data_IF_920817569333
#
_entry.id   IF_920817569333
#
_cell.length_a   1.000
_cell.length_b   1.000
_cell.length_c   1.000
_cell.angle_alpha   90.00
_cell.angle_beta   90.00
_cell.angle_gamma   90.00
#
_symmetry.space_group_name_H-M   'P 1'
#
loop_
_entity.id
_entity.type
_entity.pdbx_description
1 polymer ?
#
# COMPACT_ATOMS: atom_id res chain seq x y z
N UNK A 1 -30.93 -5.56 54.07
CA UNK A 1 -32.94 -5.69 54.13
C UNK A 1 -32.75 -6.66 52.59
N UNK A 2 -33.77 -7.48 52.62
CA UNK A 2 -33.96 -8.61 51.66
C UNK A 2 -34.53 -8.64 50.35
N UNK A 3 -34.42 -9.11 49.74
CA UNK A 3 -34.52 -9.12 48.04
C UNK A 3 -36.08 -8.74 48.12
N UNK A 4 -35.97 -8.07 46.56
CA UNK A 4 -37.95 -7.99 46.36
C UNK A 4 -37.63 -9.37 44.88
N UNK A 5 -39.08 -10.45 45.02
CA UNK A 5 -39.14 -11.08 43.99
C UNK A 5 -39.57 -10.25 43.07
N UNK A 6 -39.33 -10.90 41.65
CA UNK A 6 -39.87 -10.06 40.51
C UNK A 6 -40.95 -11.41 39.98
N UNK A 7 -42.26 -11.17 40.26
CA UNK A 7 -43.45 -11.81 39.43
C UNK A 7 -43.05 -12.04 37.71
N UNK A 8 -43.51 -13.20 37.29
CA UNK A 8 -43.10 -13.70 35.66
C UNK A 8 -44.43 -12.79 34.99
N UNK A 9 -44.01 -12.27 33.69
CA UNK A 9 -44.30 -11.80 32.62
C UNK A 9 -45.38 -12.68 31.97
N UNK A 10 -46.45 -12.66 31.13
CA UNK A 10 -47.36 -13.52 30.40
C UNK A 10 -46.49 -13.79 29.27
N UNK A 11 -47.05 -15.57 28.76
CA UNK A 11 -46.41 -15.86 27.68
C UNK A 11 -47.66 -15.42 26.45
N UNK A 12 -47.02 -14.97 25.30
CA UNK A 12 -48.15 -14.76 24.13
C UNK A 12 -47.82 -16.34 23.16
N UNK A 13 -49.07 -16.86 22.79
CA UNK A 13 -48.64 -17.61 21.69
C UNK A 13 -48.60 -17.54 20.44
N UNK A 14 -47.07 -18.22 19.94
CA UNK A 14 -46.46 -18.72 18.82
C UNK A 14 -47.68 -18.70 17.81
N UNK A 15 -47.22 -17.74 16.52
CA UNK A 15 -48.69 -18.65 14.92
C UNK A 15 -48.32 -19.99 14.59
N UNK A 16 -49.23 -20.92 14.21
CA UNK A 16 -48.84 -22.15 13.61
C UNK A 16 -47.48 -21.92 11.90
N UNK A 17 -47.36 -23.78 11.84
CA UNK A 17 -45.99 -23.10 10.89
C UNK A 17 -47.04 -23.25 9.29
N UNK A 18 -46.56 -22.72 8.46
CA UNK A 18 -47.25 -22.91 7.46
C UNK A 18 -46.56 -24.01 6.29
N UNK A 19 -47.10 -24.96 6.17
CA UNK A 19 -46.63 -26.00 5.14
C UNK A 19 -46.18 -25.23 3.57
N UNK A 20 -45.24 -26.13 2.99
CA UNK A 20 -45.11 -25.46 1.72
C UNK A 20 -45.50 -25.79 0.55
N UNK A 21 -46.43 -25.08 0.01
CA UNK A 21 -46.87 -25.69 -1.26
C UNK A 21 -45.81 -25.73 -2.57
N UNK A 22 -45.97 -27.30 -2.89
CA UNK A 22 -46.22 -27.83 -4.28
C UNK A 22 -46.17 -26.83 -5.39
N UNK A 23 -44.96 -26.80 -6.04
CA UNK A 23 -45.38 -25.75 -7.80
C UNK A 23 -44.57 -26.32 -8.41
N UNK A 24 -45.23 -27.08 -9.59
CA UNK A 24 -44.91 -27.74 -10.35
C UNK A 24 -43.23 -27.41 -11.33
N UNK A 25 -42.63 -28.66 -11.81
CA UNK A 25 -41.62 -28.63 -12.80
C UNK A 25 -42.15 -28.10 -14.43
N UNK A 26 -42.71 -26.88 -14.59
CA UNK A 26 -42.45 -26.54 -16.46
C UNK A 26 -41.33 -25.84 -16.48
N UNK A 27 -40.85 -26.32 -17.74
CA UNK A 27 -39.47 -26.32 -18.49
C UNK A 27 -39.95 -24.97 -19.21
N UNK A 28 -39.26 -23.97 -19.17
CA UNK A 28 -38.87 -22.70 -19.55
C UNK A 28 -37.72 -23.05 -21.08
N UNK A 29 -38.33 -22.17 -22.04
CA UNK A 29 -37.70 -21.78 -23.56
C UNK A 29 -36.33 -21.43 -23.33
N UNK A 30 -35.13 -21.59 -24.59
CA UNK A 30 -33.89 -20.95 -23.89
C UNK A 30 -34.24 -19.58 -24.86
N UNK A 31 -33.52 -18.67 -24.04
CA UNK A 31 -33.21 -16.81 -24.29
C UNK A 31 -32.29 -16.86 -25.07
N UNK A 32 -32.84 -16.82 -26.55
CA UNK A 32 -31.52 -16.36 -27.49
C UNK A 32 -31.45 -14.42 -27.27
N UNK A 33 -30.01 -14.65 -26.65
CA UNK A 33 -29.64 -13.18 -26.80
C UNK A 33 -28.80 -13.17 -27.80
N UNK A 34 -28.90 -11.77 -28.54
CA UNK A 34 -27.80 -11.35 -30.01
C UNK A 34 -26.36 -10.91 -29.24
N UNK A 35 -25.22 -11.44 -29.98
CA UNK A 35 -23.86 -11.12 -29.59
C UNK A 35 -24.29 -10.03 -30.62
N UNK A 36 -23.62 -8.60 -29.30
CA UNK A 36 -22.84 -7.55 -30.32
C UNK A 36 -21.82 -7.80 -31.26
N UNK A 37 -22.20 -8.04 -32.53
CA UNK A 37 -21.13 -7.83 -33.73
C UNK A 37 -20.48 -6.59 -33.66
N UNK A 38 -18.94 -6.42 -33.03
CA UNK A 38 -18.50 -5.29 -33.45
C UNK A 38 -18.25 -5.18 -35.00
N UNK A 39 -18.22 -4.12 -35.42
CA UNK A 39 -17.63 -3.47 -36.78
C UNK A 39 -16.08 -4.19 -37.02
N UNK A 40 -15.43 -4.66 -38.24
CA UNK A 40 -13.73 -4.93 -38.35
C UNK A 40 -13.07 -3.65 -38.58
N UNK A 41 -11.93 -3.43 -37.61
CA UNK A 41 -11.35 -2.56 -37.84
C UNK A 41 -10.45 -2.33 -39.13
N UNK A 42 -10.88 -1.40 -40.00
CA UNK A 42 -9.47 -1.03 -41.49
C UNK A 42 -8.17 -0.60 -40.34
N UNK A 43 -7.39 -1.96 -40.45
CA UNK A 43 -5.53 -1.60 -40.73
C UNK A 43 -5.08 -1.07 -42.19
N UNK A 44 -4.76 -0.28 -42.40
CA UNK A 44 -4.11 0.04 -43.51
C UNK A 44 -3.07 -0.37 -43.35
N UNK A 45 -2.25 -1.89 -44.22
CA UNK A 45 -0.96 -1.82 -44.77
C UNK A 45 -0.39 -0.53 -44.81
N UNK A 46 1.02 -0.98 -44.85
CA UNK A 46 1.75 -0.04 -45.36
C UNK A 46 2.27 0.08 -46.65
N UNK A 47 2.48 0.96 -47.31
CA UNK A 47 3.47 0.93 -48.91
C UNK A 47 4.42 2.32 -48.88
N UNK A 48 5.07 2.28 -49.05
CA UNK A 48 6.76 2.88 -49.27
C UNK A 48 7.26 3.73 -50.19
N UNK A 49 6.75 5.23 -49.61
CA UNK A 49 7.75 6.39 -50.21
C UNK A 49 9.00 6.97 -49.64
N UNK A 50 9.71 6.72 -50.10
CA UNK A 50 11.51 7.34 -50.85
C UNK A 50 10.93 8.70 -51.04
N UNK A 51 11.42 9.95 -50.19
CA UNK A 51 12.13 11.04 -51.09
C UNK A 51 12.87 11.70 -49.94
N UNK A 52 14.45 12.10 -50.45
CA UNK A 52 15.24 13.12 -49.88
C UNK A 52 14.35 14.24 -48.51
N UNK A 53 15.30 13.99 -47.77
CA UNK A 53 15.16 15.51 -46.89
C UNK A 53 16.07 16.84 -47.76
N UNK A 54 15.33 17.67 -47.85
CA UNK A 54 16.18 19.26 -47.93
C UNK A 54 15.64 19.83 -46.91
N UNK A 55 16.56 20.24 -46.10
CA UNK A 55 16.56 21.11 -45.29
C UNK A 55 15.70 22.29 -45.24
N UNK A 56 15.37 22.97 -44.09
CA UNK A 56 14.63 24.21 -44.26
C UNK A 56 14.89 24.35 -42.81
N UNK A 57 14.79 25.73 -42.04
CA UNK A 57 15.96 26.51 -41.43
C UNK A 57 16.17 26.30 -40.23
N UNK A 58 16.82 26.81 -38.97
CA UNK A 58 17.39 26.74 -37.63
C UNK A 58 16.10 27.82 -37.15
N UNK A 59 15.35 26.99 -36.43
CA UNK A 59 14.37 27.75 -35.09
C UNK A 59 14.86 27.68 -34.21
N UNK A 60 15.58 28.77 -33.37
CA UNK A 60 16.25 28.91 -31.74
C UNK A 60 15.40 28.87 -31.22
N UNK A 61 14.54 27.81 -30.81
CA UNK A 61 13.99 26.62 -29.40
C UNK A 61 14.49 27.43 -28.30
N UNK A 62 14.31 28.70 -27.58
CA UNK A 62 15.02 28.58 -26.29
C UNK A 62 13.86 27.54 -25.27
N UNK A 63 14.57 26.33 -24.78
CA UNK A 63 14.18 26.02 -23.77
C UNK A 63 14.60 26.47 -22.72
N UNK A 64 13.62 26.53 -22.30
CA UNK A 64 13.16 26.77 -20.27
C UNK A 64 14.32 25.94 -19.40
N UNK A 65 14.65 25.94 -19.15
CA UNK A 65 15.24 25.10 -17.94
C UNK A 65 14.68 24.13 -17.67
N UNK A 66 13.57 24.51 -17.31
CA UNK A 66 12.27 23.28 -16.70
C UNK A 66 12.38 21.63 -17.65
N UNK A 67 12.27 22.60 -18.87
CA UNK A 67 11.88 21.73 -20.36
C UNK A 67 13.48 20.65 -19.99
N UNK A 68 14.77 21.30 -19.99
CA UNK A 68 15.40 20.47 -20.41
C UNK A 68 15.68 19.63 -19.09
N UNK A 69 15.75 20.16 -17.72
CA UNK A 69 14.98 19.27 -16.64
C UNK A 69 14.73 17.68 -16.51
N UNK A 70 13.56 18.12 -17.26
CA UNK A 70 12.33 16.99 -17.66
C UNK A 70 12.66 16.29 -18.97
N UNK A 71 13.80 16.27 -19.45
CA UNK A 71 14.60 15.76 -20.40
C UNK A 71 15.61 15.03 -20.01
N UNK A 72 16.16 15.63 -19.13
CA UNK A 72 17.49 14.86 -18.09
C UNK A 72 16.66 13.41 -17.58
N UNK A 73 15.88 13.45 -16.59
CA UNK A 73 14.87 13.14 -16.01
C UNK A 73 14.86 11.87 -16.84
N UNK A 74 14.21 12.39 -18.27
CA UNK A 74 13.27 10.93 -19.32
C UNK A 74 14.13 10.16 -19.04
N UNK A 75 15.69 10.96 -19.42
CA UNK A 75 16.45 10.11 -20.36
C UNK A 75 17.68 9.27 -19.82
N UNK A 76 17.96 9.97 -18.34
CA UNK A 76 18.76 9.22 -17.50
C UNK A 76 17.59 8.10 -16.96
N UNK A 77 15.99 7.89 -16.62
CA UNK A 77 15.06 6.85 -16.29
C UNK A 77 15.15 5.80 -17.45
N UNK A 78 15.33 6.14 -18.61
CA UNK A 78 15.23 5.46 -19.69
C UNK A 78 16.40 4.67 -19.80
N UNK A 79 17.76 5.18 -19.94
CA UNK A 79 19.44 4.30 -19.65
C UNK A 79 19.00 3.35 -18.72
N UNK A 80 19.07 3.71 -16.91
CA UNK A 80 18.66 2.98 -15.81
C UNK A 80 17.70 1.67 -16.27
N UNK A 81 16.82 1.59 -17.01
CA UNK A 81 16.34 0.73 -17.69
C UNK A 81 16.62 -0.23 -18.54
N UNK A 82 17.56 0.07 -19.27
CA UNK A 82 18.79 -0.52 -20.25
C UNK A 82 19.01 -1.27 -19.26
N UNK A 83 20.18 -0.91 -18.56
CA UNK A 83 21.19 -1.17 -17.10
C UNK A 83 20.55 -2.79 -16.58
N UNK A 84 19.05 -3.00 -16.38
CA UNK A 84 18.63 -4.51 -16.15
C UNK A 84 18.32 -5.28 -16.93
N UNK A 85 18.29 -5.28 -18.27
CA UNK A 85 17.85 -6.03 -19.23
C UNK A 85 18.61 -6.28 -20.29
N UNK A 86 19.70 -5.86 -20.20
CA UNK A 86 20.88 -5.95 -21.66
C UNK A 86 21.60 -7.32 -21.30
N UNK A 87 20.66 -8.37 -22.22
CA UNK A 87 21.44 -9.72 -22.40
C UNK A 87 22.12 -9.84 -24.18
N UNK A 88 22.15 -8.94 -25.19
CA UNK A 88 22.95 -8.65 -26.26
C UNK A 88 23.45 -7.72 -26.94
N UNK A 89 24.54 -7.90 -27.92
CA UNK A 89 25.71 -7.24 -28.16
C UNK A 89 25.29 -6.34 -28.88
N UNK A 90 24.10 -6.21 -29.67
CA UNK A 90 23.22 -4.87 -29.96
C UNK A 90 22.98 -3.81 -28.96
N UNK A 91 22.56 -4.03 -27.67
CA UNK A 91 22.38 -2.83 -26.67
C UNK A 91 23.97 -2.83 -26.16
N UNK A 92 24.90 -3.44 -26.52
CA UNK A 92 26.51 -2.46 -26.16
C UNK A 92 26.35 -1.54 -27.06
N UNK A 93 26.68 -1.86 -27.97
CA UNK A 93 26.85 -0.59 -29.04
C UNK A 93 26.10 0.52 -29.09
N UNK A 94 24.66 0.68 -28.77
CA UNK A 94 23.61 1.74 -28.42
C UNK A 94 24.20 2.45 -27.13
N UNK A 95 24.86 1.78 -26.24
CA UNK A 95 25.08 2.39 -24.91
C UNK A 95 26.14 3.10 -25.26
N UNK A 96 27.22 2.67 -25.71
CA UNK A 96 28.42 3.23 -26.16
C UNK A 96 28.39 4.34 -26.64
N UNK A 97 27.33 4.74 -27.89
CA UNK A 97 27.14 5.88 -28.81
C UNK A 97 26.22 6.97 -28.02
N UNK A 98 25.51 6.66 -27.20
CA UNK A 98 24.77 7.62 -26.01
C UNK A 98 25.95 8.04 -25.11
N UNK A 99 26.70 7.14 -24.69
CA UNK A 99 28.10 7.34 -23.53
C UNK A 99 28.87 8.85 -24.37
N UNK A 100 28.92 8.44 -25.29
CA UNK A 100 29.99 9.15 -26.11
C UNK A 100 29.36 10.25 -26.45
N UNK A 101 28.09 10.39 -26.81
CA UNK A 101 27.64 12.07 -27.11
C UNK A 101 27.28 12.78 -25.92
N UNK A 102 27.08 12.23 -24.25
CA UNK A 102 26.64 12.64 -23.32
C UNK A 102 28.26 12.94 -22.58
N UNK A 103 29.45 12.74 -22.91
CA UNK A 103 30.43 12.92 -22.73
C UNK A 103 30.83 14.18 -23.68
N UNK A 104 30.48 14.48 -24.61
CA UNK A 104 30.77 15.42 -25.79
C UNK A 104 30.13 16.85 -25.17
N UNK A 105 28.65 16.53 -25.05
CA UNK A 105 27.79 17.61 -24.01
C UNK A 105 27.82 18.10 -23.12
N UNK A 106 29.05 17.54 -22.23
CA UNK A 106 29.40 17.81 -21.46
C UNK A 106 30.42 19.00 -21.05
N UNK A 107 31.47 18.53 -22.19
CA UNK A 107 32.73 19.00 -22.53
C UNK A 107 32.37 20.79 -23.41
N UNK A 108 31.10 20.07 -23.96
CA UNK A 108 30.95 21.75 -24.59
C UNK A 108 30.71 22.74 -23.60
N UNK A 109 29.44 22.37 -22.87
CA UNK A 109 29.29 23.24 -21.44
C UNK A 109 29.99 23.50 -20.86
N UNK A 110 31.38 22.86 -19.79
CA UNK A 110 32.21 22.79 -19.48
C UNK A 110 33.00 24.11 -19.95
N UNK A 111 33.37 23.94 -21.56
CA UNK A 111 34.33 24.86 -21.99
C UNK A 111 33.27 25.85 -22.19
N UNK A 112 32.24 26.30 -22.64
CA UNK A 112 31.19 27.29 -22.60
C UNK A 112 31.62 28.24 -21.21
N UNK A 113 31.54 27.53 -19.72
CA UNK A 113 31.23 27.97 -18.64
C UNK A 113 32.85 28.95 -18.43
N UNK A 114 33.79 28.26 -18.66
CA UNK A 114 34.74 28.50 -18.67
C UNK A 114 35.67 29.90 -19.77
N UNK A 115 34.80 29.67 -20.74
CA UNK A 115 34.84 31.23 -21.42
C UNK A 115 34.10 32.10 -21.20
N UNK A 116 32.81 32.23 -20.41
CA UNK A 116 32.22 32.75 -19.92
C UNK A 116 32.84 33.51 -18.89
N UNK A 117 33.57 33.00 -17.82
CA UNK A 117 34.28 33.25 -16.41
C UNK A 117 35.05 34.18 -16.91
N UNK A 118 35.82 34.58 -18.35
CA UNK A 118 37.08 35.02 -18.83
C UNK A 118 36.82 36.68 -18.81
N UNK A 119 35.69 36.96 -19.04
CA UNK A 119 35.07 38.01 -19.42
C UNK A 119 34.17 39.21 -19.23
N UNK A 120 34.22 39.30 -17.60
CA UNK A 120 33.19 40.21 -17.23
C UNK A 120 33.55 41.08 -15.85
N UNK A 121 34.08 42.19 -16.13
CA UNK A 121 35.05 43.29 -15.16
C UNK A 121 33.69 43.27 -13.70
N UNK A 122 35.00 43.27 -12.78
CA UNK A 122 34.68 42.93 -11.04
C UNK A 122 33.15 43.59 -11.03
N UNK A 123 33.10 44.93 -11.54
CA UNK A 123 31.47 45.63 -11.24
C UNK A 123 30.59 45.46 -11.48
N UNK A 124 30.67 43.87 -12.12
CA UNK A 124 29.20 43.53 -12.56
C UNK A 124 28.25 42.31 -11.47
N UNK A 125 29.63 42.05 -10.97
CA UNK A 125 29.34 40.85 -9.75
C UNK A 125 28.23 40.92 -8.70
N UNK A 126 28.48 42.63 -8.09
CA UNK A 126 27.61 42.92 -6.90
C UNK A 126 26.04 43.14 -7.47
N UNK A 127 25.77 43.41 -8.74
CA UNK A 127 24.29 43.31 -9.10
C UNK A 127 23.45 41.85 -9.74
N UNK A 128 24.64 41.10 -9.94
CA UNK A 128 23.94 39.81 -10.20
C UNK A 128 24.03 39.36 -8.20
N UNK A 129 24.70 39.63 -7.32
CA UNK A 129 24.18 39.07 -6.29
C UNK A 129 23.05 39.48 -6.02
N UNK A 130 22.60 40.61 -5.69
CA UNK A 130 21.50 41.32 -6.04
C UNK A 130 20.49 40.76 -6.33
N UNK A 131 20.46 40.37 -7.55
CA UNK A 131 19.07 39.99 -8.36
C UNK A 131 19.02 38.36 -7.90
N UNK A 132 19.96 37.92 -7.58
CA UNK A 132 19.88 36.11 -7.21
C UNK A 132 19.48 36.30 -5.61
N UNK A 133 19.68 37.20 -4.90
CA UNK A 133 18.65 37.33 -3.26
C UNK A 133 17.57 38.00 -4.25
N UNK A 134 16.92 38.48 -5.18
CA UNK A 134 15.70 38.39 -5.48
C UNK A 134 14.92 37.80 -6.43
N UNK A 135 15.81 37.11 -6.73
CA UNK A 135 15.11 36.07 -7.68
C UNK A 135 14.87 34.71 -6.96
N UNK A 136 15.57 34.62 -5.50
CA UNK A 136 15.06 33.67 -4.74
C UNK A 136 14.14 34.04 -4.08
N UNK A 137 13.74 35.17 -3.49
CA UNK A 137 12.98 35.51 -3.24
C UNK A 137 11.16 35.62 -3.89
N UNK A 138 11.77 36.32 -4.56
CA UNK A 138 10.50 36.37 -5.75
C UNK A 138 10.42 34.51 -6.35
N UNK A 139 11.36 33.36 -6.23
CA UNK A 139 10.87 31.77 -6.45
C UNK A 139 10.54 31.61 -4.67
N UNK A 140 10.86 32.63 -4.09
CA UNK A 140 9.91 31.68 -2.74
C UNK A 140 8.58 32.67 -2.80
N UNK A 141 8.43 33.34 -2.90
CA UNK A 141 7.36 34.16 -3.45
C UNK A 141 5.90 33.84 -4.00
N UNK A 142 6.42 33.19 -5.08
CA UNK A 142 5.66 32.28 -5.74
C UNK A 142 5.20 31.18 -5.64
N UNK A 143 6.04 30.29 -4.88
CA UNK A 143 5.83 28.79 -4.35
C UNK A 143 4.39 29.04 -3.19
N UNK A 144 3.98 30.03 -2.89
CA UNK A 144 3.20 30.49 -1.76
C UNK A 144 1.45 30.44 -2.43
N UNK A 145 1.91 30.16 -3.41
CA UNK A 145 0.36 30.14 -4.26
C UNK A 145 -0.30 28.77 -4.53
N UNK A 146 0.93 27.53 -3.99
CA UNK A 146 0.08 26.09 -3.87
C UNK A 146 -0.93 26.47 -3.16
N UNK A 147 -2.65 26.49 -3.71
CA UNK A 147 -3.14 25.67 -3.23
C UNK A 147 -3.25 24.81 -1.90
N UNK A 148 -3.95 25.47 -0.97
CA UNK A 148 -3.39 24.73 0.60
C UNK A 148 -4.01 23.10 0.20
N UNK A 149 -2.56 21.73 -0.17
CA UNK A 149 -2.77 20.70 -0.46
C UNK A 149 -3.86 20.33 0.71
N UNK A 150 -4.96 19.59 0.22
CA UNK A 150 -5.47 19.20 1.18
C UNK A 150 -4.91 17.74 1.34
N UNK A 151 -4.62 18.03 2.89
CA UNK A 151 -4.16 16.68 3.52
C UNK A 151 -4.97 15.33 3.29
N UNK A 152 -4.62 14.36 3.52
CA UNK A 152 -5.08 13.06 3.94
C UNK A 152 -5.32 12.49 4.97
N UNK A 153 -5.80 12.28 5.61
CA UNK A 153 -5.81 11.48 7.19
C UNK A 153 -5.20 9.81 6.78
N UNK A 154 -4.38 9.16 7.19
CA UNK A 154 -3.52 7.74 6.57
C UNK A 154 -4.30 6.89 7.73
N UNK A 155 -4.00 5.56 7.28
CA UNK A 155 -4.11 4.35 7.82
C UNK A 155 -2.88 3.45 7.23
N UNK A 156 -2.06 3.02 8.02
CA UNK A 156 -0.44 2.56 8.19
C UNK A 156 -0.35 0.92 8.81
N UNK A 157 -0.15 -0.13 7.70
CA UNK A 157 -0.53 -1.61 7.76
C UNK A 157 0.86 -2.30 7.76
N UNK A 158 1.00 -2.49 9.23
CA UNK A 158 2.61 -3.07 9.09
C UNK A 158 2.83 -4.01 9.21
N UNK A 159 3.15 -5.05 8.61
CA UNK A 159 3.83 -6.92 8.98
C UNK A 159 4.33 -7.76 8.12
N UNK A 160 4.06 -8.82 7.84
CA UNK A 160 4.81 -9.65 6.59
C UNK A 160 4.10 -9.79 5.53
N UNK A 161 3.93 -11.23 5.34
CA UNK A 161 3.58 -11.44 3.61
C UNK A 161 2.05 -11.31 3.76
N UNK A 162 1.57 -11.64 5.08
CA UNK A 162 -0.32 -11.80 5.22
C UNK A 162 -0.46 -10.00 4.89
N UNK A 163 0.11 -9.02 5.37
CA UNK A 163 0.06 -7.36 5.49
C UNK A 163 0.25 -7.26 3.88
N UNK A 164 1.45 -7.63 3.22
CA UNK A 164 2.24 -7.46 1.87
C UNK A 164 1.35 -7.55 0.64
N UNK A 165 0.83 -8.98 1.16
CA UNK A 165 -0.10 -9.35 0.05
C UNK A 165 -2.13 -9.32 0.23
N UNK A 166 -2.19 -8.47 1.17
CA UNK A 166 -3.37 -7.86 1.63
C UNK A 166 -4.08 -6.90 0.54
N UNK A 167 -3.20 -6.53 -0.24
CA UNK A 167 -4.20 -5.83 -2.06
C UNK A 167 -4.44 -6.83 -2.49
N UNK A 168 -3.81 -8.14 -2.58
CA UNK A 168 -4.27 -9.39 -3.62
C UNK A 168 -5.82 -9.82 -4.04
N UNK A 169 -5.77 -10.79 -4.66
CA UNK A 169 -7.22 -10.84 -5.02
C UNK A 169 -7.70 -11.65 -3.72
N UNK A 170 -6.89 -12.86 -3.30
CA UNK A 170 -7.15 -13.56 -2.19
C UNK A 170 -6.93 -13.12 -0.93
N UNK A 171 -5.51 -12.41 -0.34
CA UNK A 171 -5.51 -11.59 0.59
C UNK A 171 -6.17 -10.22 0.98
N UNK A 172 -6.80 -9.99 -0.09
CA UNK A 172 -7.69 -8.41 -0.16
C UNK A 172 -8.09 -8.01 1.33
N UNK A 173 -7.72 -8.28 2.33
CA UNK A 173 -8.37 -7.39 3.82
C UNK A 173 -8.10 -6.12 4.08
N UNK A 174 -6.75 -5.56 3.25
CA UNK A 174 -6.33 -4.67 2.80
C UNK A 174 -6.66 -3.24 1.88
N UNK A 175 -7.33 -4.01 1.17
CA UNK A 175 -8.42 -3.81 -0.34
C UNK A 175 -9.66 -3.69 0.61
N UNK A 176 -9.95 -4.47 1.75
CA UNK A 176 -11.43 -4.23 2.03
C UNK A 176 -11.20 -2.69 3.01
N UNK A 177 -10.53 -2.77 3.75
CA UNK A 177 -10.34 -1.51 4.73
C UNK A 177 -9.62 -0.06 3.52
N UNK A 178 -9.60 -0.12 2.32
CA UNK A 178 -9.51 0.94 1.56
C UNK A 178 -11.04 1.39 1.30
N UNK A 179 -11.37 0.15 0.56
CA UNK A 179 -12.69 0.45 -0.09
C UNK A 179 -13.49 0.84 1.38
N UNK A 180 -13.87 0.38 2.48
CA UNK A 180 -14.46 1.04 3.83
C UNK A 180 -14.25 2.41 3.79
N UNK A 181 -13.06 2.82 3.08
CA UNK A 181 -12.26 4.08 4.20
C UNK A 181 -12.37 4.95 2.51
N UNK A 182 -12.90 5.20 1.66
CA UNK A 182 -13.02 5.53 0.72
C UNK A 182 -13.42 6.79 0.80
N UNK A 183 -12.67 8.05 0.15
CA UNK A 183 -12.35 9.26 0.47
C UNK A 183 -12.97 9.94 1.52
N UNK A 184 -12.11 9.40 2.59
CA UNK A 184 -11.92 9.73 3.86
C UNK A 184 -10.52 9.37 4.57
N UNK A 185 -9.87 8.55 3.96
CA UNK A 185 -8.26 8.47 4.44
C UNK A 185 -7.34 7.33 3.42
N UNK A 186 -6.52 7.92 3.49
CA UNK A 186 -5.24 6.56 2.56
C UNK A 186 -4.71 5.47 3.02
N UNK A 187 -4.71 4.24 2.57
CA UNK A 187 -4.21 3.05 3.41
C UNK A 187 -2.98 2.84 2.72
N UNK A 188 -1.78 2.76 3.82
CA UNK A 188 -0.60 2.43 3.84
C UNK A 188 -0.64 0.91 3.63
N UNK A 189 0.14 0.14 2.71
CA UNK A 189 0.34 -0.81 3.19
C UNK A 189 2.31 -0.89 3.69
N UNK A 190 2.59 -1.59 4.24
CA UNK A 190 3.64 -1.69 4.92
C UNK A 190 4.08 -3.24 5.25
N UNK A 191 3.67 -4.06 4.66
CA UNK A 191 3.98 -5.66 4.80
C UNK A 191 5.55 -5.90 3.87
N UNK A 192 5.94 -6.92 4.33
CA UNK A 192 7.35 -7.44 4.40
C UNK A 192 7.47 -8.95 4.00
N UNK A 193 7.04 -9.68 2.86
CA UNK A 193 7.08 -11.45 3.12
C UNK A 193 8.33 -11.80 3.73
N UNK A 194 7.59 -12.61 4.26
CA UNK A 194 8.93 -13.91 5.11
C UNK A 194 9.51 -12.40 6.25
N UNK A 195 9.36 -11.31 6.50
CA UNK A 195 9.49 -11.06 7.88
C UNK A 195 9.20 -11.56 9.25
N UNK A 196 9.97 -11.43 9.93
CA UNK A 196 9.53 -11.33 11.63
C UNK A 196 9.54 -10.16 12.56
N UNK A 197 9.22 -10.61 13.59
CA UNK A 197 9.08 -9.41 14.71
C UNK A 197 10.93 -9.01 14.65
N UNK A 198 11.30 -9.07 14.65
CA UNK A 198 12.98 -8.85 15.21
C UNK A 198 13.33 -8.14 14.17
N UNK A 199 13.05 -8.33 12.92
CA UNK A 199 13.88 -7.67 11.95
C UNK A 199 13.04 -6.53 11.26
N UNK A 200 11.29 -6.69 11.72
CA UNK A 200 10.64 -5.47 11.28
C UNK A 200 10.46 -4.44 12.78
N UNK A 201 11.15 -4.68 13.86
CA UNK A 201 12.10 -3.64 14.98
C UNK A 201 12.81 -2.92 14.41
N UNK A 202 13.65 -3.80 13.77
CA UNK A 202 14.65 -2.90 13.51
C UNK A 202 14.60 -1.69 11.86
N UNK A 203 13.84 -2.41 10.75
CA UNK A 203 13.60 -1.16 10.31
C UNK A 203 12.68 -0.23 10.54
N UNK A 204 11.45 -0.60 11.36
CA UNK A 204 10.55 0.72 11.65
C UNK A 204 11.26 2.10 11.16
N UNK A 205 11.63 2.58 12.03
CA UNK A 205 11.99 4.22 12.11
C UNK A 205 13.42 4.57 10.59
N UNK A 206 13.37 3.62 10.07
CA UNK A 206 14.11 3.38 8.68
C UNK A 206 13.17 3.79 7.26
N UNK A 207 11.92 3.41 7.88
CA UNK A 207 10.56 3.39 6.50
C UNK A 207 9.80 4.31 6.78
N UNK A 208 9.34 4.65 8.17
CA UNK A 208 8.61 5.83 8.67
C UNK A 208 9.00 6.61 9.34
N UNK A 209 8.83 8.03 9.55
CA UNK A 209 9.22 9.14 9.94
C UNK A 209 7.96 9.62 10.95
N UNK A 210 8.19 10.44 11.80
CA UNK A 210 6.91 11.33 12.41
C UNK A 210 5.82 12.17 11.27
N UNK A 211 6.89 12.66 10.14
CA UNK A 211 5.98 13.60 8.80
C UNK A 211 5.51 12.64 8.13
N UNK A 212 5.81 10.98 7.84
CA UNK A 212 5.09 9.96 7.51
C UNK A 212 3.89 10.03 7.98
N UNK A 213 4.09 10.01 9.52
CA UNK A 213 2.85 9.25 10.46
C UNK A 213 1.89 10.50 10.71
N UNK A 214 2.02 11.49 10.54
CA UNK A 214 1.57 12.89 10.88
C UNK A 214 -0.31 12.38 10.29
N UNK A 215 -1.30 12.77 10.83
CA UNK A 215 -2.10 12.64 10.62
C UNK A 215 -3.12 11.24 10.53
N UNK A 216 -2.27 10.06 10.86
CA UNK A 216 -2.42 8.79 11.27
C UNK A 216 -3.99 8.88 12.10
N UNK A 217 -4.44 8.04 11.43
CA UNK A 217 -6.29 7.61 12.39
C UNK A 217 -5.63 6.48 13.18
N UNK A 218 -5.09 5.27 12.55
CA UNK A 218 -5.03 3.80 13.19
C UNK A 218 -3.50 3.13 12.65
N UNK A 219 -3.03 2.49 13.67
CA UNK A 219 -1.77 1.65 13.04
C UNK A 219 -2.12 -0.06 12.86
N UNK A 220 -2.04 -1.31 11.92
CA UNK A 220 -2.34 -2.25 12.18
C UNK A 220 -0.93 -2.90 12.81
N UNK A 221 -0.54 -3.90 13.41
CA UNK A 221 0.75 -4.66 13.45
C UNK A 221 0.25 -6.05 13.35
N UNK A 222 1.08 -6.57 12.19
CA UNK A 222 0.35 -8.14 11.98
C UNK A 222 1.37 -8.86 11.59
N UNK A 223 2.23 -9.44 12.75
CA UNK A 223 3.58 -10.21 12.52
C UNK A 223 3.10 -11.55 13.86
N UNK A 224 4.28 -12.88 13.28
CA UNK A 224 4.25 -13.74 14.42
C UNK A 224 4.22 -15.07 13.53
N UNK A 225 3.58 -14.88 12.16
CA UNK A 225 3.45 -16.09 11.28
C UNK A 225 4.83 -16.25 10.65
N UNK A 226 5.48 -15.95 10.19
CA UNK A 226 7.03 -16.45 10.83
C UNK A 226 8.23 -16.21 12.14
N UNK A 227 7.97 -15.50 13.08
CA UNK A 227 8.20 -15.73 13.99
C UNK A 227 8.22 -17.33 14.78
N UNK A 228 6.95 -17.66 14.19
CA UNK A 228 6.43 -18.89 15.03
C UNK A 228 7.05 -20.32 14.24
N UNK A 229 8.01 -19.81 13.55
CA UNK A 229 8.27 -21.39 12.79
C UNK A 229 9.30 -21.75 13.76
N UNK A 230 9.40 -23.07 13.79
CA UNK A 230 10.69 -23.88 14.46
C UNK A 230 11.33 -24.14 14.20
N UNK A 231 12.26 -23.85 15.61
CA UNK A 231 14.03 -23.28 15.61
C UNK A 231 14.87 -24.13 14.55
N UNK A 232 14.70 -25.72 14.77
CA UNK A 232 15.36 -26.87 14.54
C UNK A 232 15.41 -26.87 13.25
N UNK A 233 14.30 -26.52 12.31
CA UNK A 233 13.59 -26.07 11.14
C UNK A 233 14.31 -25.25 9.97
N UNK A 234 13.41 -24.17 10.58
CA UNK A 234 13.65 -22.82 9.99
C UNK A 234 14.10 -21.56 11.17
N UNK A 235 15.65 -21.90 11.74
CA UNK A 235 16.10 -20.82 12.82
C UNK A 235 16.16 -19.54 11.90
N UNK A 236 16.15 -19.03 10.65
CA UNK A 236 16.48 -17.84 10.03
C UNK A 236 14.60 -16.88 10.34
N UNK A 237 13.75 -17.63 10.19
CA UNK A 237 12.79 -17.02 10.59
C UNK A 237 12.04 -17.53 12.25
N UNK A 238 12.69 -18.00 12.95
CA UNK A 238 12.24 -18.42 14.61
C UNK A 238 12.78 -16.93 14.90
N UNK A 239 11.95 -16.60 15.81
CA UNK A 239 12.02 -15.60 16.98
C UNK A 239 11.70 -16.44 18.33
N UNK A 240 12.37 -16.38 19.24
CA UNK A 240 11.72 -17.05 20.93
C UNK A 240 10.74 -16.15 21.28
N UNK A 241 9.57 -16.91 21.96
CA UNK A 241 8.28 -16.39 22.13
C UNK A 241 8.21 -15.29 22.72
N UNK A 242 9.36 -15.19 24.14
CA UNK A 242 9.96 -13.98 24.45
C UNK A 242 10.17 -12.90 24.32
N UNK A 243 11.00 -13.35 23.40
CA UNK A 243 11.34 -12.13 22.21
C UNK A 243 10.21 -11.45 21.38
N UNK A 244 9.97 -12.72 20.61
CA UNK A 244 8.58 -11.86 19.96
C UNK A 244 8.17 -10.88 20.96
N UNK A 245 7.32 -11.26 21.80
CA UNK A 245 6.60 -10.72 23.42
C UNK A 245 7.56 -9.10 22.74
N UNK A 246 8.46 -9.37 23.55
CA UNK A 246 9.38 -7.85 23.74
C UNK A 246 9.65 -7.29 22.17
N UNK A 247 10.07 -7.81 21.42
CA UNK A 247 9.40 -7.12 19.94
C UNK A 247 8.38 -6.24 19.80
N UNK A 248 6.89 -6.93 19.82
CA UNK A 248 6.14 -6.54 19.56
C UNK A 248 5.75 -5.15 20.17
N UNK A 249 6.14 -5.44 22.09
CA UNK A 249 6.07 -3.81 22.86
C UNK A 249 7.29 -2.92 22.41
N UNK A 250 8.32 -3.31 21.86
CA UNK A 250 9.20 -2.71 21.62
C UNK A 250 8.72 -1.72 20.49
N UNK A 251 8.11 -2.65 19.26
CA UNK A 251 7.59 -1.89 17.99
C UNK A 251 6.56 -0.97 18.13
N UNK A 252 5.40 -0.98 18.97
CA UNK A 252 4.52 -0.11 19.46
C UNK A 252 4.69 0.71 19.97
N UNK A 253 5.97 1.00 21.20
CA UNK A 253 6.90 1.81 22.04
C UNK A 253 7.33 2.78 20.51
N UNK A 254 8.08 2.52 19.18
CA UNK A 254 8.86 3.34 18.73
C UNK A 254 7.03 4.01 18.02
N UNK A 255 6.07 3.30 17.48
CA UNK A 255 5.07 4.10 17.20
C UNK A 255 4.66 4.94 17.86
N UNK A 256 4.84 5.18 19.15
CA UNK A 256 5.00 6.25 20.31
C UNK A 256 5.61 6.94 20.17
N UNK A 257 6.71 7.17 19.91
CA UNK A 257 7.51 7.90 19.74
C UNK A 257 7.32 8.57 18.80
N UNK A 258 7.27 8.25 17.32
CA UNK A 258 6.80 8.64 16.05
C UNK A 258 5.58 9.43 16.12
N UNK A 259 4.49 9.47 17.55
CA UNK A 259 4.07 10.33 17.81
C UNK A 259 2.39 9.89 17.40
N UNK A 260 2.46 8.10 17.51
CA UNK A 260 0.77 7.34 17.57
C UNK A 260 0.83 6.98 18.63
N UNK A 261 -0.50 7.63 19.76
CA UNK A 261 -0.97 7.09 20.26
C UNK A 261 -1.20 5.82 20.25
N UNK A 262 -0.62 4.80 22.05
CA UNK A 262 -0.97 3.17 22.01
C UNK A 262 -2.62 2.82 21.91
N UNK A 263 -3.51 3.98 22.08
CA UNK A 263 -5.04 3.53 21.77
C UNK A 263 -5.49 3.27 19.70
N UNK A 264 -4.57 4.01 19.22
CA UNK A 264 -4.66 4.24 17.48
C UNK A 264 -3.89 2.84 17.15
N UNK A 265 -3.10 2.09 18.13
CA UNK A 265 -2.83 0.44 17.32
C UNK A 265 -3.51 -0.29 17.88
N UNK A 266 -3.53 -1.38 16.84
CA UNK A 266 -4.37 -2.38 16.83
C UNK A 266 -3.22 -3.66 16.43
N UNK A 267 -3.15 -4.45 17.51
CA UNK A 267 -2.02 -5.68 17.29
C UNK A 267 -3.17 -7.06 16.79
N UNK A 268 -2.52 -7.63 16.14
CA UNK A 268 -3.22 -8.50 14.94
C UNK A 268 -2.37 -9.87 15.50
N UNK A 269 -2.43 -10.88 16.65
CA UNK A 269 -2.22 -12.10 16.48
C UNK A 269 -1.92 -13.36 15.13
N UNK A 270 -1.02 -13.92 14.99
CA UNK A 270 -0.97 -14.61 13.77
C UNK A 270 -1.89 -15.64 13.73
N UNK A 271 -2.59 -15.90 12.26
CA UNK A 271 -3.63 -16.57 12.19
C UNK A 271 -3.45 -18.35 12.42
N UNK A 272 -4.02 -19.03 12.54
CA UNK A 272 -4.01 -20.34 12.84
C UNK A 272 -3.46 -21.45 11.80
N UNK A 273 -2.71 -22.04 11.76
CA UNK A 273 -2.23 -22.97 10.60
C UNK A 273 -2.57 -24.24 10.11
N UNK A 274 -2.99 -24.74 9.12
CA UNK A 274 -3.19 -25.43 8.55
C UNK A 274 -2.41 -26.15 8.12
N UNK A 275 -1.62 -27.23 8.56
CA UNK A 275 0.09 -28.32 8.96
C UNK A 275 -0.04 -28.51 7.51
N UNK A 276 -1.33 -29.86 7.15
CA UNK A 276 -1.53 -30.70 6.34
C UNK A 276 -1.43 -29.95 5.19
N UNK A 277 -2.11 -28.81 4.44
CA UNK A 277 -2.39 -27.35 3.18
C UNK A 277 -0.40 -26.98 3.56
N UNK A 278 0.31 -26.49 4.42
CA UNK A 278 1.14 -26.20 4.44
C UNK A 278 1.79 -26.58 4.29
N UNK A 279 2.26 -27.93 4.32
CA UNK A 279 2.94 -28.96 3.78
C UNK A 279 3.05 -29.58 2.59
N UNK A 280 1.99 -29.21 2.08
CA UNK A 280 2.05 -29.83 0.26
C UNK A 280 2.43 -28.09 0.26
N UNK A 281 2.58 -27.06 0.54
CA UNK A 281 2.88 -25.89 -0.21
C UNK A 281 4.51 -26.21 -0.17
N UNK A 282 4.24 -26.22 1.08
CA UNK A 282 6.56 -26.32 1.03
C UNK A 282 7.00 -27.40 0.17
N UNK A 283 6.53 -28.57 0.29
CA UNK A 283 7.01 -29.57 -0.63
C UNK A 283 7.31 -28.85 -2.04
N UNK A 284 5.50 -28.36 -2.63
CA UNK A 284 6.25 -27.93 -3.83
C UNK A 284 7.22 -26.11 -4.01
N UNK A 285 7.51 -25.72 -2.90
CA UNK A 285 8.44 -24.49 -2.91
C UNK A 285 9.69 -25.41 -2.32
N UNK A 286 10.01 -26.35 -2.42
CA UNK A 286 11.43 -27.23 -1.98
C UNK A 286 11.79 -27.04 -0.75
N UNK A 287 10.78 -26.51 0.61
CA UNK A 287 11.22 -26.05 1.53
C UNK A 287 10.93 -27.27 2.59
N UNK A 288 11.21 -28.04 3.83
CA UNK A 288 10.75 -28.28 5.12
C UNK A 288 9.52 -27.62 5.45
N UNK A 289 8.60 -28.34 6.22
CA UNK A 289 7.22 -27.60 6.86
C UNK A 289 7.84 -27.50 8.23
N UNK A 290 8.25 -25.75 8.31
CA UNK A 290 8.55 -25.29 9.81
C UNK A 290 7.15 -24.58 10.28
N UNK A 291 6.10 -24.05 10.55
CA UNK A 291 4.91 -24.43 11.15
C UNK A 291 4.05 -24.84 11.25
N UNK A 292 4.01 -25.11 12.68
CA UNK A 292 2.96 -25.76 13.36
C UNK A 292 2.12 -25.25 14.28
N UNK A 293 1.35 -25.45 14.29
CA UNK A 293 -0.36 -24.59 14.50
C UNK A 293 -0.31 -24.62 16.55
N UNK A 294 0.30 -25.69 17.14
CA UNK A 294 0.95 -25.79 18.25
C UNK A 294 1.91 -24.31 19.06
N UNK A 295 2.74 -24.47 17.74
CA UNK A 295 4.20 -23.04 18.31
C UNK A 295 2.97 -21.63 18.34
N UNK A 296 2.13 -21.84 16.71
CA UNK A 296 1.55 -20.52 16.49
C UNK A 296 0.97 -20.08 18.43
N UNK A 297 -0.18 -21.21 18.75
CA UNK A 297 -0.55 -20.67 19.54
C UNK A 297 -0.20 -20.23 20.84
N UNK A 298 1.15 -19.95 20.76
CA UNK A 298 2.28 -19.57 21.78
C UNK A 298 2.23 -18.05 21.71
N UNK A 299 2.76 -17.92 20.25
CA UNK A 299 2.81 -16.41 19.80
C UNK A 299 1.10 -15.66 19.86
N UNK A 300 0.28 -16.32 19.43
CA UNK A 300 -1.03 -15.88 19.94
C UNK A 300 -1.49 -15.49 21.06
N UNK A 301 -1.14 -16.18 21.75
CA UNK A 301 -1.12 -15.80 23.32
C UNK A 301 -0.43 -14.79 23.94
N UNK A 302 1.31 -14.60 23.14
CA UNK A 302 2.05 -13.19 23.75
C UNK A 302 1.60 -12.02 22.90
N UNK A 303 1.24 -12.36 21.74
CA UNK A 303 0.76 -11.16 20.83
C UNK A 303 -0.66 -10.09 21.82
N UNK A 304 -1.58 -11.24 22.67
CA UNK A 304 -2.66 -11.19 23.47
C UNK A 304 -1.99 -10.07 24.58
N UNK A 305 -0.96 -10.61 25.40
CA UNK A 305 -0.11 -10.65 26.25
C UNK A 305 0.35 -8.66 26.47
N UNK A 306 1.35 -8.56 24.79
CA UNK A 306 1.55 -7.34 24.53
C UNK A 306 0.61 -6.59 24.35
N UNK A 307 -0.46 -6.84 23.92
CA UNK A 307 -1.38 -5.81 23.46
C UNK A 307 -2.04 -5.38 25.01
N UNK A 308 -2.22 -6.02 25.98
CA UNK A 308 -2.41 -5.55 27.24
C UNK A 308 -1.40 -4.82 27.95
N UNK A 309 -0.25 -5.23 27.93
CA UNK A 309 1.19 -5.02 28.48
C UNK A 309 1.28 -3.19 28.02
N UNK A 310 0.98 -3.18 26.53
CA UNK A 310 1.29 -1.70 25.48
C UNK A 310 -0.53 -0.81 25.86
N UNK A 311 -1.53 -1.51 26.37
CA UNK A 311 -2.68 -0.77 26.38
C UNK A 311 -3.30 -0.21 25.02
N UNK A 312 -2.38 -1.23 23.87
CA UNK A 312 -3.10 -1.02 22.72
C UNK A 312 -4.52 -2.02 22.15
N UNK A 313 -4.91 -1.61 20.86
CA UNK A 313 -6.31 -2.70 20.82
C UNK A 313 -5.48 -3.83 20.22
N UNK A 314 -6.20 -4.87 20.42
CA UNK A 314 -5.81 -6.51 19.57
C UNK A 314 -7.16 -6.92 19.14
N UNK A 315 -6.65 -7.85 18.06
CA UNK A 315 -7.71 -8.76 17.45
C UNK A 315 -7.06 -10.11 17.28
N UNK A 316 -7.41 -10.87 18.41
CA UNK A 316 -7.11 -12.38 18.54
C UNK A 316 -7.71 -13.74 17.56
N UNK A 317 -6.34 -13.25 16.44
CA UNK A 317 -7.42 -13.71 15.07
C UNK A 317 -7.03 -15.35 15.28
N UNK A 318 -5.97 -15.99 16.04
CA UNK A 318 -5.94 -17.20 15.71
C UNK A 318 -7.42 -17.73 16.74
N UNK A 319 -7.27 -17.10 17.91
CA UNK A 319 -8.74 -17.73 18.81
C UNK A 319 -9.90 -17.31 18.07
N UNK A 320 -10.68 -16.64 17.70
CA UNK A 320 -11.58 -16.20 16.67
C UNK A 320 -11.66 -17.06 15.65
N UNK A 321 -10.67 -17.40 14.67
CA UNK A 321 -10.38 -18.60 13.78
C UNK A 321 -11.37 -19.89 14.76
N UNK A 322 -10.70 -20.30 15.17
CA UNK A 322 -10.78 -21.49 16.13
C UNK A 322 -12.18 -21.71 16.53
N UNK A 323 -13.21 -20.61 16.65
CA UNK A 323 -14.24 -20.73 16.73
C UNK A 323 -15.42 -21.39 15.79
N UNK A 324 -14.82 -21.55 14.63
CA UNK A 324 -15.36 -21.75 13.38
C UNK A 324 -14.73 -23.26 12.94
N UNK A 325 -15.95 -24.17 12.62
CA UNK A 325 -15.65 -25.56 12.34
C UNK A 325 -14.78 -25.66 11.15
N UNK A 326 -14.76 -24.42 10.07
CA UNK A 326 -14.12 -24.20 8.44
C UNK A 326 -13.50 -23.91 8.68
N UNK A 327 -12.65 -23.33 9.70
CA UNK A 327 -11.60 -22.40 9.79
C UNK A 327 -10.39 -22.22 8.65
N UNK A 328 -9.95 -23.66 8.46
CA UNK A 328 -9.22 -24.16 7.45
C UNK A 328 -9.29 -23.43 5.93
N UNK A 329 -10.77 -23.36 5.63
CA UNK A 329 -11.08 -22.26 4.27
C UNK A 329 -10.50 -21.29 4.33
N UNK A 330 -10.45 -20.35 5.62
CA UNK A 330 -9.85 -18.84 5.85
C UNK A 330 -8.38 -18.76 5.37
N UNK A 331 -7.70 -19.93 4.81
CA UNK A 331 -6.17 -20.02 4.71
C UNK A 331 -6.46 -20.68 2.98
N UNK A 332 -5.88 -19.96 2.49
CA UNK A 332 -5.64 -20.38 0.68
C UNK A 332 -4.58 -21.31 0.77
N UNK A 333 -2.94 -21.44 1.38
CA UNK A 333 -1.89 -22.13 1.13
C UNK A 333 -1.95 -23.24 2.28
N UNK A 334 -3.00 -22.51 3.73
CA UNK A 334 -2.85 -23.63 4.92
C UNK A 334 -1.47 -22.38 5.94
N UNK A 335 -1.77 -20.98 5.36
CA UNK A 335 -0.75 -20.35 6.26
C UNK A 335 -1.31 -18.67 5.56
N UNK A 336 -1.29 -18.25 4.51
CA UNK A 336 -1.67 -16.90 4.05
C UNK A 336 -3.21 -16.89 4.11
N UNK A 337 -3.91 -15.96 4.63
CA UNK A 337 -5.40 -15.81 4.35
C UNK A 337 -5.86 -15.94 2.91
N UNK A 338 -7.04 -17.05 2.88
CA UNK A 338 -8.09 -16.75 1.95
C UNK A 338 -8.79 -15.78 1.33
N UNK A 339 -9.30 -15.13 0.11
CA UNK A 339 -10.62 -14.39 0.19
C UNK A 339 -11.46 -14.23 1.66
N UNK A 340 -12.23 -15.73 1.91
CA UNK A 340 -12.84 -15.50 3.15
C UNK A 340 -12.10 -15.14 4.32
N UNK A 341 -10.61 -15.71 4.87
CA UNK A 341 -10.31 -15.42 6.10
C UNK A 341 -9.95 -13.88 6.00
N UNK A 342 -9.74 -13.10 4.62
CA UNK A 342 -9.71 -11.89 4.77
C UNK A 342 -11.01 -11.05 5.27
N UNK A 343 -12.00 -11.28 4.54
CA UNK A 343 -13.47 -11.03 4.79
C UNK A 343 -13.21 -11.13 6.26
N UNK A 344 -13.40 -11.98 6.89
CA UNK A 344 -13.67 -12.76 8.78
C UNK A 344 -12.32 -11.59 9.35
N UNK A 345 -11.25 -11.09 9.20
CA UNK A 345 -10.35 -10.45 9.39
C UNK A 345 -10.77 -9.20 9.59
N UNK A 346 -11.06 -8.91 8.47
CA UNK A 346 -12.16 -7.19 8.49
C UNK A 346 -13.12 -7.32 9.01
N UNK A 347 -14.21 -8.10 9.22
CA UNK A 347 -15.61 -8.25 10.14
C UNK A 347 -14.62 -7.95 11.52
N UNK A 348 -13.98 -8.40 12.24
CA UNK A 348 -13.30 -8.37 13.53
C UNK A 348 -12.75 -6.74 13.81
N UNK A 349 -11.67 -6.08 12.56
CA UNK A 349 -11.69 -4.77 12.14
C UNK A 349 -12.63 -3.59 12.15
N UNK A 350 -13.51 -4.08 11.67
CA UNK A 350 -14.16 -2.93 11.02
C UNK A 350 -15.09 -2.13 12.24
N UNK A 351 -15.60 -2.73 13.08
CA UNK A 351 -15.85 -2.40 14.19
C UNK A 351 -14.76 -0.69 15.16
N UNK A 352 -13.43 -1.48 15.30
CA UNK A 352 -12.10 -0.84 15.66
C UNK A 352 -12.30 0.41 14.56
N UNK A 353 -11.79 0.23 13.40
CA UNK A 353 -11.79 1.08 12.61
C UNK A 353 -12.74 2.32 12.50
N UNK A 354 -14.25 1.90 11.96
CA UNK A 354 -15.13 2.56 12.18
C UNK A 354 -14.89 3.66 13.25
N UNK A 355 -14.75 2.75 14.55
CA UNK A 355 -14.51 4.05 15.54
C UNK A 355 -13.09 5.52 15.47
N UNK A 356 -12.15 4.54 15.24
CA UNK A 356 -11.05 5.69 14.41
C UNK A 356 -11.82 6.59 13.17
N UNK A 357 -12.44 6.58 12.69
CA UNK A 357 -12.99 6.94 11.61
C UNK A 357 -13.70 7.59 11.48
N UNK A 358 -14.69 7.87 12.17
CA UNK A 358 -16.06 7.61 12.46
C UNK A 358 -16.47 9.75 12.27
N UNK A 359 -15.27 10.34 12.62
CA UNK A 359 -15.22 11.95 12.99
C UNK A 359 -14.49 12.32 11.58
N UNK A 360 -14.08 11.49 10.56
CA UNK A 360 -13.66 11.81 8.88
C UNK A 360 -14.94 12.09 8.47
N UNK A 361 -15.02 13.19 7.73
CA UNK A 361 -15.90 13.73 6.65
C UNK A 361 -15.55 12.56 5.23
N UNK A 362 -16.62 12.40 4.15
CA UNK A 362 -16.22 12.37 3.10
C UNK A 362 -15.43 13.77 2.16
N UNK A 363 -14.26 13.41 2.01
CA UNK A 363 -13.67 14.43 0.90
C UNK A 363 -13.91 15.20 -0.29
N UNK A 364 -14.18 16.14 -0.31
CA UNK A 364 -15.12 16.80 -1.55
C UNK A 364 -16.74 16.64 -1.78
N UNK A 365 -17.65 17.28 -2.43
CA UNK A 365 -19.16 17.10 -2.41
C UNK A 365 -19.08 16.09 -3.22
N UNK A 366 -20.41 15.71 -2.72
CA UNK A 366 -20.86 14.46 -3.77
C UNK A 366 -20.94 15.19 -5.06
N UNK A 367 -21.40 14.45 -6.28
CA UNK A 367 -21.14 15.03 -7.86
C UNK A 367 -22.36 15.98 -8.10
N UNK A 368 -23.66 15.55 -7.25
CA UNK A 368 -24.62 15.87 -7.92
C UNK A 368 -24.82 16.82 -6.77
N UNK A 369 -24.08 17.48 -6.08
CA UNK A 369 -24.16 19.38 -5.30
C UNK A 369 -23.09 19.99 -6.10
N UNK A 370 -22.84 19.39 -6.70
CA UNK A 370 -21.69 20.82 -7.60
C UNK A 370 -22.32 21.47 -8.64
N UNK A 371 -22.10 22.63 -8.40
CA UNK A 371 -22.46 24.05 -8.84
C UNK A 371 -21.44 23.39 -10.69
N UNK A 372 -22.19 23.38 -11.04
CA UNK A 372 -21.28 23.46 -12.82
C UNK A 372 -20.80 24.70 -13.29
N UNK A 373 -21.46 25.55 -12.84
CA UNK A 373 -21.17 27.33 -13.11
C UNK A 373 -20.25 27.83 -12.03
N UNK A 374 -19.86 27.11 -11.09
CA UNK A 374 -19.20 27.56 -9.87
C UNK A 374 -18.24 26.81 -9.51
N UNK A 375 -17.05 25.83 -10.27
CA UNK A 375 -15.88 25.06 -9.84
C UNK A 375 -15.17 25.37 -8.56
N UNK A 376 -15.00 26.80 -7.86
CA UNK A 376 -14.37 27.12 -7.05
C UNK A 376 -15.03 26.39 -5.78
N UNK A 377 -16.49 26.15 -5.72
CA UNK A 377 -17.15 25.93 -4.70
C UNK A 377 -16.82 24.33 -3.95
N UNK A 378 -15.89 23.56 -5.17
CA UNK A 378 -15.80 22.51 -4.81
C UNK A 378 -14.48 22.38 -4.11
N UNK A 379 -13.24 23.70 -3.92
CA UNK A 379 -12.35 23.89 -2.80
C UNK A 379 -12.69 24.60 -1.57
N UNK A 380 -13.47 25.13 -1.22
CA UNK A 380 -14.62 25.50 0.09
C UNK A 380 -15.21 24.53 0.95
#
# INVERSE_FOLDING_TARGET
>A
MPLKSLTPQPSYPLPPPQLPHSVSLTSAPPSKFPSPLLPPSKFPSPHPLTHAFSSPPFFLFHFSISSFQMFIHSYLSRTLLLELTATSKNSIVSFLSSSLLLSKTLRYFTTSIQQQRVAAPRSSITTIVQKQGSLRSFMAGNLDGRVNSMRWPNAILFGDSITQYGFSHDGCWVALIADFLQRKCDVFNRGFSGYNSRWCKKILSSILSSEDLKDTVFVTIFLGANDCADKDINPHQHVPVDEYKTNMCAIVKEFEHLGIPAEKIILISPPVVDEDTWAKECKTKGRPLSNFNKNTSLYAKACVEAAQQTGTHCIDLYTEMLKHDDWKSMLNDGLHLSNKGSHFLFSLLRPIVGKHTSHLPFKLPYWGDVDPENLNSLLD
#
